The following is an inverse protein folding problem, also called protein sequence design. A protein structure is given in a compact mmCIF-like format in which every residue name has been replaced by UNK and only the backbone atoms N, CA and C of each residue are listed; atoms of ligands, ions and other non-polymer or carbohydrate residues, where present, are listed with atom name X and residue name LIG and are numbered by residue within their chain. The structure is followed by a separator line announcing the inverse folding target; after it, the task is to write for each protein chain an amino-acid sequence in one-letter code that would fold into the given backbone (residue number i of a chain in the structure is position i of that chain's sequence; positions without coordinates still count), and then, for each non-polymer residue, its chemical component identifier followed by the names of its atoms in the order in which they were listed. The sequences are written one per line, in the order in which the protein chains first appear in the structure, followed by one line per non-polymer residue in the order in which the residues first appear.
data_IF_266364468732
#
_entry.id   IF_266364468732
#
_cell.length_a   1.000
_cell.length_b   1.000
_cell.length_c   1.000
_cell.angle_alpha   90.00
_cell.angle_beta   90.00
_cell.angle_gamma   90.00
#
_symmetry.space_group_name_H-M   'P 1'
#
loop_
_entity.id
_entity.type
_entity.pdbx_description
1 polymer ?
#
# COMPACT_ATOMS: atom_id res chain seq x y z
N UNK A 1 -12.25 -13.39 7.97
CA UNK A 1 -11.64 -14.63 6.74
C UNK A 1 -12.14 -14.97 6.21
N UNK A 2 -12.99 -14.05 4.84
CA UNK A 2 -13.44 -13.88 3.20
C UNK A 2 -11.94 -14.37 2.41
N UNK A 3 -12.40 -15.03 1.57
CA UNK A 3 -11.42 -15.14 0.34
C UNK A 3 -12.23 -14.70 -1.19
N UNK A 4 -11.64 -14.26 -2.15
CA UNK A 4 -12.03 -14.40 -3.69
C UNK A 4 -12.38 -15.00 -4.40
N UNK A 5 -13.78 -15.12 -4.77
CA UNK A 5 -14.21 -16.26 -5.59
C UNK A 5 -14.18 -16.08 -7.12
N UNK A 6 -14.36 -16.40 -8.00
CA UNK A 6 -13.67 -16.17 -9.60
C UNK A 6 -14.33 -17.39 -9.98
N UNK A 7 -15.73 -16.97 -11.28
CA UNK A 7 -16.19 -18.20 -11.75
C UNK A 7 -16.22 -17.88 -13.18
N UNK A 8 -16.25 -17.17 -13.40
CA UNK A 8 -16.12 -16.26 -15.04
C UNK A 8 -14.65 -16.20 -15.07
N UNK A 9 -14.43 -16.14 -16.83
CA UNK A 9 -12.89 -15.73 -16.64
C UNK A 9 -12.73 -13.79 -17.80
N UNK A 10 -11.93 -13.51 -16.70
CA UNK A 10 -10.75 -12.09 -16.99
C UNK A 10 -11.94 -11.72 -15.67
N UNK A 11 -11.99 -12.58 -14.40
CA UNK A 11 -12.03 -11.77 -13.20
C UNK A 11 -13.89 -11.14 -13.55
N UNK A 12 -14.78 -11.26 -13.70
CA UNK A 12 -16.16 -10.46 -14.21
C UNK A 12 -16.81 -10.55 -13.38
N UNK A 13 -16.85 -11.53 -12.43
CA UNK A 13 -17.42 -11.76 -11.54
C UNK A 13 -16.91 -12.38 -9.95
N UNK A 14 -15.95 -11.44 -9.85
CA UNK A 14 -15.22 -11.47 -8.55
C UNK A 14 -15.82 -10.87 -7.22
N UNK A 15 -16.42 -11.82 -6.18
CA UNK A 15 -17.07 -11.26 -5.02
C UNK A 15 -16.13 -12.20 -4.00
N UNK A 16 -16.54 -11.70 -3.14
CA UNK A 16 -16.00 -12.18 -1.50
C UNK A 16 -16.69 -12.77 -1.19
N UNK A 17 -16.09 -14.15 -0.75
CA UNK A 17 -17.29 -15.40 0.06
C UNK A 17 -16.27 -16.03 1.55
N UNK A 18 -16.82 -16.00 2.24
CA UNK A 18 -16.64 -16.53 3.97
C UNK A 18 -15.73 -17.73 3.30
N UNK A 19 -14.58 -18.12 3.62
CA UNK A 19 -13.20 -19.46 3.55
C UNK A 19 -13.97 -20.26 4.82
N UNK A 20 -14.57 -21.35 4.24
CA UNK A 20 -15.14 -22.62 5.06
C UNK A 20 -13.81 -23.14 5.35
N UNK A 21 -12.57 -23.12 4.85
CA UNK A 21 -11.25 -23.59 5.28
C UNK A 21 -10.06 -23.15 5.73
N UNK A 22 -10.54 -21.97 7.11
CA UNK A 22 -9.52 -20.96 6.94
C UNK A 22 -8.73 -21.83 8.24
N UNK A 23 -7.34 -21.32 7.41
CA UNK A 23 -6.36 -22.07 8.24
C UNK A 23 -5.35 -20.80 8.75
N UNK A 24 -5.32 -20.68 9.73
CA UNK A 24 -4.86 -19.67 10.79
C UNK A 24 -3.05 -19.93 10.95
N UNK A 25 -2.50 -20.57 10.70
CA UNK A 25 -1.43 -21.08 10.75
C UNK A 25 -0.56 -20.70 9.46
N UNK A 26 -1.25 -20.54 8.14
CA UNK A 26 -1.47 -20.08 6.77
C UNK A 26 -1.20 -19.04 7.28
N UNK A 27 -1.47 -18.00 7.90
CA UNK A 27 -1.85 -16.45 7.69
C UNK A 27 -1.28 -15.72 8.68
N UNK A 28 -1.00 -16.63 10.11
CA UNK A 28 0.04 -16.14 11.62
C UNK A 28 1.08 -17.03 11.39
N UNK A 29 2.79 -16.40 11.05
CA UNK A 29 3.48 -17.13 10.77
C UNK A 29 4.54 -16.93 11.60
N UNK A 30 5.45 -17.60 12.78
CA UNK A 30 6.73 -17.13 12.89
C UNK A 30 7.87 -16.60 12.07
N UNK A 31 8.74 -16.31 12.62
CA UNK A 31 10.22 -16.05 11.65
C UNK A 31 10.93 -15.74 12.69
N UNK A 32 12.57 -15.94 12.27
CA UNK A 32 13.34 -15.45 13.01
C UNK A 32 14.62 -14.39 11.77
N UNK A 33 15.29 -13.91 12.99
CA UNK A 33 16.23 -13.09 11.89
C UNK A 33 17.53 -13.80 12.18
N UNK A 34 18.67 -14.05 10.96
CA UNK A 34 19.95 -14.33 11.24
C UNK A 34 20.77 -13.21 11.95
N UNK A 35 21.45 -14.05 12.83
CA UNK A 35 22.40 -12.91 13.85
C UNK A 35 23.53 -11.85 12.93
N UNK A 36 23.23 -10.80 13.02
CA UNK A 36 23.28 -10.28 14.19
C UNK A 36 21.83 -9.61 14.11
N UNK A 37 21.24 -9.60 13.84
CA UNK A 37 19.41 -9.37 14.02
C UNK A 37 19.38 -7.64 14.15
N UNK A 38 20.03 -6.87 13.31
CA UNK A 38 19.72 -5.57 12.97
C UNK A 38 18.59 -5.46 12.68
N UNK A 39 18.52 -3.77 12.49
CA UNK A 39 17.45 -3.35 11.23
C UNK A 39 17.49 -3.70 10.10
N UNK A 40 18.90 -3.44 9.60
CA UNK A 40 19.34 -3.89 7.92
C UNK A 40 19.12 -5.35 7.79
N UNK A 41 19.18 -6.90 8.41
CA UNK A 41 18.68 -7.95 8.61
C UNK A 41 17.14 -7.97 8.43
N UNK A 42 16.53 -6.86 9.30
CA UNK A 42 14.95 -6.61 9.20
C UNK A 42 14.76 -6.26 7.92
N UNK A 43 14.86 -5.23 7.24
CA UNK A 43 14.43 -4.94 6.26
C UNK A 43 14.47 -5.32 4.78
N UNK A 44 15.54 -6.39 5.13
CA UNK A 44 16.12 -7.54 4.13
C UNK A 44 14.89 -8.61 3.89
N UNK A 45 14.59 -9.06 5.09
CA UNK A 45 13.61 -9.91 5.37
C UNK A 45 11.86 -9.44 5.44
N UNK A 46 11.89 -8.54 5.31
CA UNK A 46 10.35 -7.55 5.09
C UNK A 46 10.67 -7.45 3.33
N UNK A 47 11.84 -7.04 2.74
CA UNK A 47 11.65 -6.60 1.22
C UNK A 47 11.10 -7.52 0.53
N UNK A 48 11.55 -9.22 1.24
CA UNK A 48 11.53 -10.61 0.26
C UNK A 48 9.92 -11.05 0.55
N UNK A 49 9.28 -10.60 1.74
CA UNK A 49 8.02 -10.99 1.88
C UNK A 49 6.82 -10.28 1.42
N UNK A 50 7.14 -8.94 0.95
CA UNK A 50 6.66 -7.86 0.92
C UNK A 50 6.95 -8.33 -1.44
N UNK A 51 7.93 -8.89 -1.33
CA UNK A 51 7.63 -9.07 -3.02
C UNK A 51 7.15 -10.17 -3.05
N UNK A 52 7.16 -11.25 -2.77
CA UNK A 52 5.91 -12.60 -2.85
C UNK A 52 4.55 -12.00 -3.34
N UNK A 53 4.02 -12.75 -4.39
CA UNK A 53 2.65 -12.71 -4.30
C UNK A 53 1.83 -13.20 -3.58
N UNK A 54 0.99 -12.99 -2.70
CA UNK A 54 0.01 -13.50 -2.49
C UNK A 54 -0.90 -14.83 -2.62
N UNK A 55 -1.70 -15.87 -2.45
CA UNK A 55 -2.26 -16.70 -2.76
C UNK A 55 -3.77 -15.82 -2.82
N UNK A 56 -4.21 -15.61 -3.86
CA UNK A 56 -6.05 -15.17 -3.94
C UNK A 56 -7.01 -16.22 -3.27
N UNK A 57 -6.04 -17.53 -3.61
CA UNK A 57 -7.28 -18.74 -3.11
C UNK A 57 -8.06 -18.50 -1.72
N UNK A 58 -6.98 -17.74 -0.86
CA UNK A 58 -7.21 -17.93 0.42
C UNK A 58 -7.56 -16.58 1.12
N UNK A 59 -7.82 -16.10 2.08
CA UNK A 59 -7.85 -14.46 2.57
C UNK A 59 -6.75 -13.64 2.37
N UNK A 60 -7.23 -12.06 1.38
CA UNK A 60 -5.66 -11.84 1.45
C UNK A 60 -4.56 -10.90 1.97
N UNK A 61 -4.52 -11.72 3.61
CA UNK A 61 -4.14 -11.12 4.52
C UNK A 61 -2.76 -12.49 5.18
N UNK A 62 -1.66 -11.93 5.68
CA UNK A 62 -0.72 -12.10 6.04
C UNK A 62 -0.18 -11.54 7.49
N UNK A 63 0.46 -12.43 8.37
CA UNK A 63 1.36 -11.59 9.64
C UNK A 63 2.31 -12.67 9.89
N UNK A 64 3.53 -11.81 10.24
CA UNK A 64 4.98 -12.44 10.43
C UNK A 64 5.11 -11.86 11.69
N UNK A 65 5.59 -12.73 12.93
CA UNK A 65 5.59 -12.40 14.30
C UNK A 65 7.50 -12.86 13.68
N UNK A 66 8.13 -11.69 13.90
CA UNK A 66 9.75 -12.17 13.83
C UNK A 66 10.31 -11.37 14.96
N UNK A 67 11.05 -12.54 15.39
CA UNK A 67 11.81 -12.83 16.37
C UNK A 67 13.42 -12.55 16.26
N UNK A 68 14.76 -12.50 17.00
CA UNK A 68 15.79 -12.12 17.11
C UNK A 68 16.41 -11.09 16.80
N UNK A 69 15.69 -9.89 17.06
CA UNK A 69 16.13 -8.50 16.94
C UNK A 69 16.60 -8.59 17.70
N UNK A 70 17.94 -7.58 17.30
CA UNK A 70 18.95 -6.91 18.51
C UNK A 70 17.87 -6.05 19.89
N UNK A 71 18.56 -5.94 20.74
CA UNK A 71 18.22 -5.47 22.15
C UNK A 71 16.73 -5.88 22.78
N UNK A 72 16.67 -6.73 22.55
CA UNK A 72 15.29 -7.68 23.08
C UNK A 72 13.88 -7.59 22.72
N UNK A 73 13.74 -7.29 21.06
CA UNK A 73 12.68 -6.75 20.28
C UNK A 73 12.49 -8.20 19.53
N UNK A 74 10.85 -7.49 19.22
CA UNK A 74 10.32 -8.68 18.06
C UNK A 74 10.04 -6.91 16.86
N UNK A 75 9.68 -8.18 15.57
CA UNK A 75 8.50 -7.23 14.85
C UNK A 75 7.81 -7.78 14.13
N UNK A 76 6.64 -7.14 13.90
CA UNK A 76 4.98 -7.77 13.61
C UNK A 76 5.49 -7.32 12.45
N UNK A 77 5.23 -7.99 10.93
CA UNK A 77 5.12 -7.49 9.69
C UNK A 77 3.74 -7.83 9.06
N UNK A 78 2.82 -7.17 8.77
CA UNK A 78 1.55 -7.59 8.02
C UNK A 78 1.50 -6.70 6.54
N UNK A 79 0.69 -8.31 6.15
CA UNK A 79 0.48 -7.50 4.51
C UNK A 79 -0.91 -8.23 4.58
N UNK A 80 -1.37 -7.14 3.47
CA UNK A 80 -3.13 -7.07 3.48
C UNK A 80 -3.09 -6.66 1.98
N UNK A 81 -3.90 -7.15 1.64
CA UNK A 81 -4.55 -6.40 -0.36
C UNK A 81 -5.39 -5.52 -0.51
N UNK A 82 -4.89 -4.27 -1.05
CA UNK A 82 -5.66 -3.38 -0.93
C UNK A 82 -7.19 -3.71 -1.14
N UNK A 83 -7.90 -4.42 -2.28
CA UNK A 83 -9.02 -4.75 -2.38
C UNK A 83 -9.58 -4.87 -0.75
N UNK A 84 -8.94 -5.58 -0.10
CA UNK A 84 -9.66 -5.90 1.23
C UNK A 84 -9.85 -5.18 2.31
N UNK A 85 -8.94 -4.39 2.57
CA UNK A 85 -8.52 -2.71 3.19
C UNK A 85 -7.50 -1.66 2.97
N UNK A 86 -8.48 -0.94 3.22
CA UNK A 86 -7.49 0.50 2.52
C UNK A 86 -6.47 1.17 3.53
N UNK A 87 -5.46 1.62 2.82
CA UNK A 87 -3.95 1.75 4.05
C UNK A 87 -4.60 2.59 5.58
N UNK A 88 -5.37 3.35 5.40
CA UNK A 88 -5.69 4.08 6.29
C UNK A 88 -6.46 3.16 7.24
N UNK A 89 -7.06 2.58 6.82
CA UNK A 89 -8.28 1.19 7.39
C UNK A 89 -7.31 0.68 8.13
N UNK A 90 -6.10 -0.19 7.71
CA UNK A 90 -5.06 -1.07 8.14
C UNK A 90 -4.29 -0.10 9.00
N UNK A 91 -4.21 0.75 8.99
CA UNK A 91 -3.13 1.54 9.83
C UNK A 91 -3.93 1.38 11.69
N UNK A 92 -5.48 2.41 11.52
CA UNK A 92 -5.92 2.58 12.57
C UNK A 92 -6.33 0.89 13.27
N UNK A 93 -6.22 -0.11 12.50
CA UNK A 93 -6.72 -1.26 13.13
C UNK A 93 -5.25 -2.14 13.85
N UNK A 94 -4.34 -1.54 13.29
CA UNK A 94 -3.15 -1.85 13.80
C UNK A 94 -2.81 -1.02 15.31
N UNK A 95 -3.35 0.47 14.98
CA UNK A 95 -3.20 1.12 16.51
C UNK A 95 -4.75 0.83 17.36
N UNK A 96 -5.38 0.01 17.05
CA UNK A 96 -6.52 -0.07 18.28
C UNK A 96 -5.98 -1.61 18.77
N UNK A 97 -5.46 -2.27 18.12
CA UNK A 97 -4.83 -3.45 18.98
C UNK A 97 -3.36 -3.15 20.04
N UNK A 98 -2.53 -1.99 19.44
CA UNK A 98 -1.69 -1.56 20.48
C UNK A 98 -2.28 -1.14 21.90
N UNK A 99 -1.61 -1.55 23.23
CA UNK A 99 -2.01 -1.31 24.19
C UNK A 99 -1.40 0.27 24.76
N UNK A 100 -1.67 1.00 25.34
CA UNK A 100 -0.97 2.05 25.89
C UNK A 100 -0.11 1.42 27.05
N UNK A 101 -0.79 0.48 28.02
CA UNK A 101 -0.30 0.14 29.47
C UNK A 101 -0.15 -1.34 29.20
N UNK A 102 0.73 -2.11 30.04
CA UNK A 102 1.16 -3.44 29.98
C UNK A 102 -0.29 -4.25 30.41
N UNK A 103 -0.46 -3.70 30.95
CA UNK A 103 -2.04 -4.09 31.69
C UNK A 103 -3.66 -4.47 30.76
N UNK A 104 -3.29 -3.84 29.78
CA UNK A 104 -4.63 -3.26 29.12
C UNK A 104 -4.65 -5.27 28.00
N UNK A 105 -5.15 -5.70 27.98
CA UNK A 105 -5.70 -6.92 27.46
C UNK A 105 -6.64 -6.80 25.72
N UNK A 106 -5.72 -6.49 25.12
CA UNK A 106 -6.12 -6.03 23.87
C UNK A 106 -6.25 -7.27 23.07
N UNK A 107 -7.42 -7.80 22.16
CA UNK A 107 -7.23 -8.54 21.49
C UNK A 107 -5.83 -8.59 20.27
N UNK A 108 -5.51 -9.73 19.13
CA UNK A 108 -4.66 -9.63 18.70
C UNK A 108 -5.03 -8.73 16.99
N UNK A 109 -3.80 -8.52 16.63
CA UNK A 109 -3.99 -8.07 15.01
C UNK A 109 -4.85 -8.82 14.31
N UNK A 110 -4.72 -10.39 14.40
CA UNK A 110 -4.95 -11.05 13.52
C UNK A 110 -6.47 -11.62 13.53
N UNK A 111 -6.71 -11.27 15.20
CA UNK A 111 -8.10 -11.86 15.46
C UNK A 111 -9.39 -10.67 14.98
N UNK A 112 -8.30 -10.11 13.77
CA UNK A 112 -9.71 -8.79 13.27
C UNK A 112 -10.82 -8.96 13.03
N UNK A 113 -12.26 -9.36 13.41
CA UNK A 113 -13.25 -9.37 12.28
C UNK A 113 -13.29 -8.26 11.29
N UNK A 114 -12.88 -9.08 10.41
CA UNK A 114 -13.29 -7.88 8.85
C UNK A 114 -14.96 -7.80 8.58
N UNK A 115 -15.43 -7.13 9.75
CA UNK A 115 -16.89 -7.27 9.76
C UNK A 115 -17.53 -5.86 8.40
N UNK A 116 -17.91 -6.69 7.47
CA UNK A 116 -18.67 -6.48 6.73
C UNK A 116 -19.05 -4.24 6.54
N UNK A 117 -17.98 -3.96 5.66
CA UNK A 117 -19.21 -3.32 4.67
C UNK A 117 -19.69 -4.24 3.40
N UNK A 118 -20.17 -4.50 3.66
CA UNK A 118 -21.14 -5.82 2.24
C UNK A 118 -21.78 -4.20 1.99
N UNK A 119 -22.03 -4.14 0.89
CA UNK A 119 -22.50 -3.13 0.13
C UNK A 119 -23.99 -3.90 -0.20
N UNK A 120 -24.96 -3.21 0.73
CA UNK A 120 -26.25 -3.57 0.26
C UNK A 120 -26.41 -4.32 -0.33
N UNK A 121 -27.09 -6.11 -0.47
CA UNK A 121 -27.76 -6.40 -1.59
C UNK A 121 -28.65 -5.69 -2.51
N UNK A 122 -28.09 -4.52 -3.41
CA UNK A 122 -28.86 -4.91 -4.30
C UNK A 122 -28.80 -5.89 -5.10
N UNK A 123 -29.73 -6.48 -5.67
CA UNK A 123 -29.48 -7.59 -6.76
C UNK A 123 -29.30 -6.91 -7.67
N UNK A 124 -27.90 -7.41 -8.04
CA UNK A 124 -26.99 -6.89 -9.44
C UNK A 124 -27.68 -8.11 -9.95
N UNK A 125 -28.29 -8.07 -10.69
CA UNK A 125 -28.57 -8.86 -11.95
C UNK A 125 -27.39 -9.17 -13.12
N UNK A 126 -26.87 -10.01 -13.34
CA UNK A 126 -25.29 -10.24 -13.64
C UNK A 126 -25.74 -8.73 -15.21
N UNK A 127 -25.11 -8.18 -15.37
CA UNK A 127 -24.70 -6.98 -16.36
C UNK A 127 -25.60 -7.69 -17.52
N UNK A 128 -26.66 -7.36 -18.25
CA UNK A 128 -26.88 -7.80 -19.28
C UNK A 128 -25.62 -7.18 -20.22
N UNK A 129 -25.18 -7.75 -21.46
CA UNK A 129 -24.00 -7.43 -22.61
C UNK A 129 -24.16 -6.22 -22.51
N UNK A 130 -23.85 -5.04 -22.74
CA UNK A 130 -24.30 -3.62 -22.97
C UNK A 130 -24.88 -3.59 -24.13
N UNK A 131 -25.89 -2.71 -24.71
CA UNK A 131 -26.03 -2.70 -25.77
C UNK A 131 -25.04 -2.36 -26.85
N UNK A 132 -25.23 -2.55 -28.43
CA UNK A 132 -23.94 -2.08 -28.81
C UNK A 132 -24.43 -0.32 -28.59
N UNK A 133 -24.98 0.16 -28.76
CA UNK A 133 -25.62 1.89 -28.75
C UNK A 133 -25.25 2.25 -26.99
N UNK A 134 -25.13 1.19 -25.90
CA UNK A 134 -24.20 1.77 -24.38
C UNK A 134 -23.01 1.82 -24.69
N UNK A 135 -22.35 0.80 -25.35
CA UNK A 135 -20.87 0.53 -25.84
C UNK A 135 -20.53 2.02 -26.10
N UNK A 136 -21.03 2.01 -27.47
CA UNK A 136 -20.53 3.33 -27.98
C UNK A 136 -20.54 4.78 -27.36
N UNK A 137 -22.05 4.78 -26.48
CA UNK A 137 -22.32 5.92 -26.15
C UNK A 137 -20.87 5.98 -24.60
N UNK A 138 -20.75 4.74 -23.90
CA UNK A 138 -19.58 4.56 -23.16
C UNK A 138 -18.28 5.19 -23.77
N UNK A 139 -17.88 4.69 -25.09
CA UNK A 139 -16.47 4.96 -25.66
C UNK A 139 -16.91 6.55 -25.93
N UNK A 140 -17.90 7.13 -26.40
CA UNK A 140 -18.26 8.36 -26.51
C UNK A 140 -18.01 9.42 -25.19
N UNK A 141 -18.57 9.11 -24.15
CA UNK A 141 -18.26 9.43 -22.99
C UNK A 141 -16.89 9.57 -22.74
N UNK A 142 -16.38 8.37 -22.91
CA UNK A 142 -15.12 8.21 -22.31
C UNK A 142 -14.11 9.12 -22.89
N UNK A 143 -13.91 9.20 -24.35
CA UNK A 143 -13.24 10.55 -24.99
C UNK A 143 -13.60 11.89 -24.60
N UNK A 144 -14.92 11.89 -24.38
CA UNK A 144 -15.56 13.56 -24.18
C UNK A 144 -14.63 13.59 -22.49
N UNK A 145 -14.30 12.90 -21.66
CA UNK A 145 -13.75 12.98 -20.64
C UNK A 145 -12.07 13.19 -20.89
N UNK A 146 -11.94 12.45 -21.72
CA UNK A 146 -10.07 12.97 -22.00
C UNK A 146 -10.22 14.50 -22.97
N UNK A 147 -11.14 14.83 -23.22
CA UNK A 147 -10.80 16.08 -24.26
C UNK A 147 -11.08 17.23 -23.09
N UNK A 148 -12.05 17.01 -22.07
CA UNK A 148 -12.31 17.91 -21.06
C UNK A 148 -10.66 17.91 -19.89
N UNK A 149 -10.60 16.73 -20.05
CA UNK A 149 -9.19 16.61 -19.01
C UNK A 149 -7.84 17.48 -19.84
N UNK A 150 -7.97 17.25 -21.54
CA UNK A 150 -7.03 17.61 -22.16
C UNK A 150 -7.12 19.61 -22.10
N UNK A 151 -8.47 19.96 -22.05
CA UNK A 151 -8.61 21.89 -21.75
C UNK A 151 -8.40 22.07 -20.74
N UNK A 152 -8.14 21.27 -19.60
CA UNK A 152 -7.95 21.52 -17.98
C UNK A 152 -7.02 22.88 -18.34
N UNK A 153 -7.47 24.00 -17.48
CA UNK A 153 -5.93 24.95 -17.08
C UNK A 153 -4.82 24.34 -17.00
N UNK A 154 -3.54 25.05 -17.23
CA UNK A 154 -1.95 24.56 -17.53
C UNK A 154 -1.62 24.63 -15.81
N UNK A 155 -2.22 24.78 -14.84
CA UNK A 155 -1.67 25.22 -13.70
C UNK A 155 -2.78 23.97 -12.90
N UNK A 156 -3.02 23.26 -12.97
CA UNK A 156 -3.80 22.08 -12.99
C UNK A 156 -2.41 20.88 -11.99
N UNK A 157 -2.87 20.61 -11.01
CA UNK A 157 -2.29 19.00 -10.29
C UNK A 157 -2.45 18.22 -10.96
N UNK A 158 -3.42 18.14 -11.58
CA UNK A 158 -3.80 16.88 -12.72
C UNK A 158 -2.78 16.90 -14.00
N UNK A 159 -1.95 17.67 -14.18
CA UNK A 159 -0.95 17.70 -15.43
C UNK A 159 0.28 17.26 -15.07
N UNK A 160 0.78 17.59 -13.34
CA UNK A 160 1.93 17.50 -13.09
C UNK A 160 2.07 16.11 -13.14
N UNK A 161 0.78 15.26 -13.06
CA UNK A 161 0.74 13.59 -13.20
C UNK A 161 1.59 12.76 -14.58
N UNK A 162 1.02 13.82 -16.07
CA UNK A 162 1.31 13.58 -17.20
C UNK A 162 2.80 14.45 -17.57
N UNK A 163 3.10 15.11 -17.00
CA UNK A 163 4.67 15.84 -17.20
C UNK A 163 5.58 15.57 -16.33
N UNK A 164 5.69 14.55 -15.92
CA UNK A 164 7.10 13.70 -15.10
C UNK A 164 7.99 13.55 -15.81
N UNK A 165 9.04 14.18 -16.06
CA UNK A 165 9.85 13.57 -16.60
C UNK A 165 10.19 12.38 -16.70
N UNK A 166 10.59 11.82 -17.79
CA UNK A 166 11.25 10.48 -17.64
C UNK A 166 12.33 9.93 -17.11
N UNK A 167 12.45 9.37 -16.31
CA UNK A 167 13.72 8.80 -15.13
C UNK A 167 13.70 7.38 -15.34
N UNK A 168 15.01 7.52 -14.46
CA UNK A 168 15.18 5.73 -14.29
C UNK A 168 14.11 5.15 -13.73
N UNK A 169 13.34 5.93 -12.76
CA UNK A 169 12.29 5.40 -11.59
C UNK A 169 11.12 5.18 -12.63
N UNK A 170 10.57 5.92 -13.00
CA UNK A 170 9.58 5.82 -14.06
C UNK A 170 9.47 4.47 -15.18
N UNK A 171 10.16 3.66 -15.44
CA UNK A 171 10.18 1.88 -15.43
C UNK A 171 9.34 1.49 -15.35
N UNK A 172 9.14 -0.21 -15.70
CA UNK A 172 8.48 -0.78 -15.49
C UNK A 172 8.68 -1.42 -14.39
N UNK A 173 7.34 -1.28 -13.07
CA UNK A 173 8.05 -1.98 -11.83
C UNK A 173 8.00 -3.26 -11.65
N UNK A 174 8.62 -4.41 -11.79
CA UNK A 174 9.31 -5.51 -11.30
C UNK A 174 8.90 -5.74 -10.24
N UNK A 175 8.47 -7.54 -9.62
CA UNK A 175 7.78 -7.82 -8.60
C UNK A 175 8.94 -7.77 -7.27
N UNK A 176 10.65 -7.64 -7.73
CA UNK A 176 11.49 -7.37 -6.72
C UNK A 176 10.99 -5.99 -5.68
N UNK A 177 11.06 -6.32 -4.49
CA UNK A 177 10.89 -5.06 -3.40
C UNK A 177 12.24 -4.83 -2.45
N UNK A 178 12.60 -3.73 -2.46
CA UNK A 178 13.52 -3.23 -1.16
C UNK A 178 12.87 -2.11 -0.63
N UNK A 179 12.79 -2.38 1.23
CA UNK A 179 12.69 -1.31 1.97
C UNK A 179 13.79 -0.92 2.68
N UNK A 180 13.73 0.35 2.95
CA UNK A 180 14.91 0.96 3.75
C UNK A 180 14.04 2.02 4.63
N UNK A 181 14.37 2.29 5.82
CA UNK A 181 14.00 2.95 6.71
C UNK A 181 14.90 3.78 7.91
N UNK A 182 14.80 5.01 7.99
CA UNK A 182 15.66 5.25 8.68
C UNK A 182 14.26 6.51 9.60
N UNK A 183 14.56 6.23 11.08
CA UNK A 183 13.78 7.69 12.03
C UNK A 183 14.76 8.92 12.46
N UNK A 184 13.67 9.29 12.16
CA UNK A 184 14.52 11.09 12.46
C UNK A 184 13.30 11.40 14.03
N UNK A 185 14.25 12.14 14.82
CA UNK A 185 12.91 12.69 15.85
C UNK A 185 12.13 13.71 15.48
N UNK A 186 11.04 13.82 15.86
CA UNK A 186 9.68 14.30 15.43
C UNK A 186 10.22 16.00 15.98
N UNK A 187 10.49 16.27 16.91
CA UNK A 187 10.88 17.33 17.52
C UNK A 187 12.00 18.19 17.05
N UNK A 188 13.30 17.09 15.91
CA UNK A 188 13.92 18.06 15.31
C UNK A 188 13.80 18.71 14.13
N UNK A 189 12.89 17.78 13.54
CA UNK A 189 11.72 18.16 12.28
C UNK A 189 10.99 19.18 12.35
N UNK A 190 10.27 19.21 13.48
CA UNK A 190 9.23 20.67 13.87
C UNK A 190 10.52 22.09 14.17
N UNK A 191 11.72 21.73 14.91
CA UNK A 191 12.56 23.44 14.95
C UNK A 191 13.19 23.26 13.81
N UNK A 192 13.42 22.67 12.67
CA UNK A 192 13.68 23.06 11.21
C UNK A 192 12.39 23.56 10.87
N UNK A 193 11.09 23.02 10.79
CA UNK A 193 10.14 23.95 10.49
C UNK A 193 10.09 25.01 10.51
N UNK A 194 9.62 25.25 11.60
CA UNK A 194 9.52 26.44 12.54
C UNK A 194 10.83 27.70 12.41
N UNK A 195 12.22 26.97 12.33
CA UNK A 195 13.45 28.00 11.22
C UNK A 195 12.96 28.76 10.11
N UNK A 196 12.39 28.07 9.67
CA UNK A 196 12.41 28.49 7.91
C UNK A 196 10.75 28.93 8.04
N UNK A 197 9.56 29.13 8.80
CA UNK A 197 8.47 29.35 8.68
C UNK A 197 7.79 28.43 7.73
N UNK A 198 7.95 27.04 7.71
CA UNK A 198 7.58 25.75 7.44
C UNK A 198 6.90 24.76 7.87
N UNK A 199 6.08 24.34 7.28
CA UNK A 199 5.41 22.82 8.05
C UNK A 199 6.16 22.27 7.78
N UNK A 200 5.70 20.92 8.38
CA UNK A 200 6.15 19.58 8.59
C UNK A 200 6.40 18.60 7.21
N UNK A 201 5.33 18.62 6.76
CA UNK A 201 5.52 18.63 5.30
C UNK A 201 6.30 19.47 3.88
N UNK A 202 6.31 20.36 4.33
CA UNK A 202 7.30 20.95 3.40
C UNK A 202 8.85 20.52 3.42
N UNK A 203 9.28 20.31 5.13
CA UNK A 203 10.68 19.27 5.54
C UNK A 203 10.55 18.00 4.75
N UNK A 204 9.34 17.30 5.02
CA UNK A 204 9.80 16.05 4.23
C UNK A 204 9.94 16.11 3.02
N UNK A 205 8.76 17.20 2.48
CA UNK A 205 8.78 17.31 0.74
C UNK A 205 10.59 17.89 0.41
N UNK A 206 11.02 18.43 1.10
CA UNK A 206 12.90 19.19 1.03
C UNK A 206 13.76 17.99 1.04
N UNK A 207 13.29 16.80 2.01
CA UNK A 207 14.09 15.72 1.91
C UNK A 207 13.50 14.70 1.13
N UNK A 208 12.83 14.75 0.97
CA UNK A 208 12.93 13.32 -0.38
C UNK A 208 13.09 14.31 -1.38
N UNK A 209 12.82 15.55 -1.92
CA UNK A 209 13.63 16.08 -2.99
C UNK A 209 14.89 16.40 -3.12
N UNK A 210 15.91 16.44 -1.93
CA UNK A 210 16.93 16.15 -2.42
C UNK A 210 17.50 14.98 -2.38
N UNK A 211 17.02 14.27 -1.54
CA UNK A 211 17.76 12.78 -2.08
C UNK A 211 17.48 12.02 -3.51
N UNK A 212 15.93 12.45 -3.80
CA UNK A 212 15.53 12.10 -5.01
C UNK A 212 16.80 12.82 -5.80
N UNK A 213 17.04 14.30 -6.13
CA UNK A 213 17.99 14.90 -6.31
C UNK A 213 19.29 14.33 -6.65
N UNK A 214 20.19 13.58 -5.45
CA UNK A 214 20.95 13.26 -5.38
C UNK A 214 21.42 12.26 -5.90
N UNK A 215 20.31 11.29 -5.72
CA UNK A 215 20.59 10.22 -6.15
C UNK A 215 20.46 9.96 -7.88
N UNK A 216 19.28 11.21 -8.28
CA UNK A 216 19.47 10.86 -10.09
C UNK A 216 20.97 11.06 -10.12
N UNK A 217 21.36 12.63 -9.52
CA UNK A 217 23.23 12.96 -10.11
C UNK A 217 23.80 12.08 -9.81
N UNK A 218 23.70 11.10 -9.36
CA UNK A 218 25.04 10.21 -8.66
C UNK A 218 24.54 9.01 -10.14
N UNK A 219 23.99 9.29 -10.51
CA UNK A 219 23.64 8.19 -11.95
C UNK A 219 23.55 9.07 -13.23
N UNK A 220 24.24 10.12 -13.13
CA UNK A 220 23.97 10.78 -14.49
C UNK A 220 22.69 11.13 -15.10
N UNK A 221 21.12 10.92 -14.39
CA UNK A 221 20.30 10.87 -14.97
C UNK A 221 19.27 11.44 -14.56
N UNK A 222 19.56 13.18 -14.15
CA UNK A 222 18.77 14.67 -13.39
C UNK A 222 18.30 14.96 -14.61
N UNK A 223 17.00 14.45 -14.15
CA UNK A 223 16.47 15.94 -15.84
C UNK A 223 16.80 17.10 -15.96
N UNK A 224 16.26 17.60 -17.18
CA UNK A 224 16.54 18.94 -17.73
C UNK A 224 15.62 19.72 -16.92
N UNK A 225 14.49 19.58 -17.07
CA UNK A 225 13.18 20.11 -16.13
C UNK A 225 12.65 19.00 -15.33
N UNK A 226 12.38 19.80 -14.05
CA UNK A 226 10.83 19.16 -12.76
C UNK A 226 10.23 18.81 -12.99
#
# INVERSE_FOLDING_TARGET
NQKLQRVLPFNLDASWIKDGNFDIEYHVRPSALPKPGRIRELLALVSRLHAQRMDQRRPMWECYLIEGIEGNRFAIYSKIHHSMVDGVAATRLMQSRMAHTADEDLPPIWSAEWTKRLPKKEKRSLPMPPSPKEAFNSFANGAAQLVDLLKTPKDSNAKALFQAPKTILNRRVTPARRFAAQSWPMERIRKVAKGYNATVNDIVLAMCGSCLRDYLKSYDALPAKP
#
